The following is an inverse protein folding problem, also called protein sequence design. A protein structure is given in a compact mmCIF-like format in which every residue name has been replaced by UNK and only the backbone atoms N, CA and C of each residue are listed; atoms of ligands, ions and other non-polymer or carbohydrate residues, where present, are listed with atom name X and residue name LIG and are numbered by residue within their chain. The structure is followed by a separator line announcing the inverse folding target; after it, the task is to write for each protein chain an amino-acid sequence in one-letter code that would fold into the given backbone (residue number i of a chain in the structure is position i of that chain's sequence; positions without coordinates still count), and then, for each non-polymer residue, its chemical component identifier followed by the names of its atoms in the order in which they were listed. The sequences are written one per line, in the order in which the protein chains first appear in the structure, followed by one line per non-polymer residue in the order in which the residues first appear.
data_IF_002243801665
#
_entry.id   IF_002243801665
#
_cell.length_a   1.000
_cell.length_b   1.000
_cell.length_c   1.000
_cell.angle_alpha   90.00
_cell.angle_beta   90.00
_cell.angle_gamma   90.00
#
_symmetry.space_group_name_H-M   'P 1'
#
loop_
_entity.id
_entity.type
_entity.pdbx_description
1 polymer ?
#
# COMPACT_ATOMS: atom_id res chain seq x y z
N UNK A 1 1.44 -2.04 16.84
CA UNK A 1 1.35 -0.89 15.71
C UNK A 1 0.95 0.02 14.48
N UNK A 2 0.71 1.19 14.10
CA UNK A 2 -0.11 1.79 13.22
C UNK A 2 0.80 1.54 11.85
N UNK A 3 -0.54 1.06 10.94
CA UNK A 3 0.16 1.28 9.43
C UNK A 3 -1.31 1.93 8.61
N UNK A 4 -1.04 2.00 7.53
CA UNK A 4 -1.58 3.09 6.20
C UNK A 4 -1.64 2.26 5.09
N UNK A 5 -3.22 2.58 4.55
CA UNK A 5 -3.68 2.48 3.08
C UNK A 5 -3.46 3.77 2.39
N UNK A 6 -2.58 3.86 1.57
CA UNK A 6 -2.83 5.35 0.71
C UNK A 6 -3.26 5.41 -0.68
N UNK A 7 -4.00 6.00 -1.67
CA UNK A 7 -4.44 6.27 -2.65
C UNK A 7 -3.44 6.66 -3.78
N UNK A 8 -3.11 6.33 -5.16
CA UNK A 8 -1.90 6.50 -5.29
C UNK A 8 -2.50 6.65 -7.27
N UNK A 9 -3.76 6.80 -6.76
CA UNK A 9 -4.85 7.22 -8.53
C UNK A 9 -4.81 6.11 -9.13
N UNK A 10 -5.26 6.03 -10.22
CA UNK A 10 -6.12 5.26 -11.57
C UNK A 10 -4.37 4.11 -11.95
N UNK A 11 -5.03 2.64 -12.19
CA UNK A 11 -3.87 1.79 -12.05
C UNK A 11 -3.31 2.00 -13.42
N UNK A 12 -4.00 2.20 -14.55
CA UNK A 12 -3.51 1.67 -16.00
C UNK A 12 -2.64 3.07 -16.31
N UNK A 13 -2.73 4.28 -15.36
CA UNK A 13 -1.94 5.46 -16.04
C UNK A 13 -1.16 5.36 -15.21
N UNK A 14 -0.86 5.43 -13.87
CA UNK A 14 0.11 5.01 -12.82
C UNK A 14 1.51 4.66 -12.77
N UNK A 15 0.52 3.00 -12.39
CA UNK A 15 1.68 1.69 -12.06
C UNK A 15 2.61 1.60 -13.25
N UNK A 16 2.45 1.88 -14.64
CA UNK A 16 3.59 1.72 -15.41
C UNK A 16 5.00 3.06 -15.12
N UNK A 17 4.62 3.82 -14.44
CA UNK A 17 5.45 5.10 -14.27
C UNK A 17 5.87 4.80 -12.57
N UNK A 18 5.28 3.87 -11.63
CA UNK A 18 5.19 3.96 -10.54
C UNK A 18 6.94 3.17 -10.05
N UNK A 19 7.66 4.01 -9.58
CA UNK A 19 9.22 3.58 -8.78
C UNK A 19 9.27 3.98 -7.62
N UNK A 20 10.03 3.21 -6.92
CA UNK A 20 10.38 3.66 -5.25
C UNK A 20 11.21 5.31 -5.50
N UNK A 21 10.17 5.89 -4.05
CA UNK A 21 10.33 7.20 -3.93
C UNK A 21 9.22 8.20 -4.74
N UNK A 22 8.28 7.72 -5.52
CA UNK A 22 6.82 8.25 -5.95
C UNK A 22 6.24 8.94 -5.08
N UNK A 23 6.30 10.39 -5.12
CA UNK A 23 5.54 11.36 -4.47
C UNK A 23 4.48 11.83 -5.21
N UNK A 24 4.06 12.06 -6.09
CA UNK A 24 3.31 12.44 -7.38
C UNK A 24 2.63 11.45 -8.09
N UNK A 25 1.58 11.48 -8.70
CA UNK A 25 0.78 10.20 -9.50
C UNK A 25 -0.04 11.33 -10.34
N UNK A 26 -0.47 10.89 -11.55
CA UNK A 26 -1.44 11.63 -12.53
C UNK A 26 -3.34 11.80 -12.51
N UNK A 27 -3.75 12.68 -12.32
CA UNK A 27 -5.01 12.46 -11.80
C UNK A 27 -5.98 12.16 -13.06
N UNK A 28 -7.08 12.14 -13.26
CA UNK A 28 -8.17 11.55 -14.05
C UNK A 28 -8.44 12.63 -15.44
N UNK A 29 -7.90 13.68 -14.81
CA UNK A 29 -8.39 14.94 -15.71
C UNK A 29 -6.54 15.08 -16.58
N UNK A 30 -5.66 14.53 -15.90
CA UNK A 30 -4.56 14.31 -16.87
C UNK A 30 -3.48 15.27 -15.94
N UNK A 31 -3.95 15.53 -14.69
CA UNK A 31 -2.69 16.52 -14.04
C UNK A 31 -2.09 15.83 -13.33
N UNK A 32 -0.64 16.25 -13.11
CA UNK A 32 0.12 15.52 -11.85
C UNK A 32 -0.63 15.83 -10.44
N UNK A 33 -0.58 15.45 -9.21
CA UNK A 33 -1.17 15.47 -8.17
C UNK A 33 -0.22 14.98 -7.27
N UNK A 34 0.59 15.77 -6.18
CA UNK A 34 0.72 14.89 -5.20
C UNK A 34 0.36 14.09 -4.39
N UNK A 35 1.20 13.21 -3.87
CA UNK A 35 0.48 12.11 -2.59
C UNK A 35 0.73 12.85 -1.79
N UNK A 36 -0.60 13.05 -0.63
CA UNK A 36 -0.78 13.54 0.48
C UNK A 36 0.31 12.79 1.32
N UNK A 37 0.73 13.16 2.35
CA UNK A 37 1.78 13.33 3.15
C UNK A 37 1.38 12.03 3.76
N UNK A 38 2.16 10.58 4.56
CA UNK A 38 1.82 9.54 5.28
C UNK A 38 1.40 10.31 6.56
N UNK A 39 0.18 9.50 7.35
CA UNK A 39 -0.08 9.68 8.87
C UNK A 39 1.08 9.65 10.22
N UNK A 40 1.43 10.62 10.68
CA UNK A 40 2.49 10.33 11.46
C UNK A 40 2.49 9.31 12.80
N UNK A 41 1.74 8.50 12.80
CA UNK A 41 1.36 7.44 13.66
C UNK A 41 1.56 6.37 13.10
N UNK A 42 1.10 6.24 11.98
CA UNK A 42 1.76 4.96 10.27
C UNK A 42 3.24 4.61 10.14
N UNK A 43 3.88 4.21 11.84
CA UNK A 43 5.23 4.01 11.34
C UNK A 43 5.52 2.42 11.38
N UNK A 44 4.40 1.62 11.04
CA UNK A 44 4.36 0.46 10.73
C UNK A 44 4.54 0.29 9.00
N UNK A 45 4.15 -0.85 8.23
CA UNK A 45 4.08 -1.20 6.95
C UNK A 45 3.12 -0.02 6.39
N UNK A 46 3.00 0.86 4.88
CA UNK A 46 2.52 2.04 4.56
C UNK A 46 2.68 1.02 3.03
N UNK A 47 0.90 1.40 2.80
CA UNK A 47 0.67 0.51 1.60
C UNK A 47 -0.02 1.74 0.56
N UNK A 48 1.04 1.70 -0.29
CA UNK A 48 -0.08 2.60 -2.13
C UNK A 48 -0.89 1.95 -2.23
N UNK A 49 -1.85 1.81 -3.00
CA UNK A 49 -3.30 1.10 -3.70
C UNK A 49 -3.07 1.66 -4.67
N UNK A 50 -3.83 1.42 -6.10
CA UNK A 50 -4.60 1.85 -7.08
C UNK A 50 -6.18 1.35 -7.13
N UNK A 51 -6.56 2.38 -8.30
CA UNK A 51 -8.01 1.96 -8.57
C UNK A 51 -8.02 1.27 -10.25
N UNK A 52 -8.42 0.39 -10.32
CA UNK A 52 -8.93 -0.58 -10.97
C UNK A 52 -9.94 -0.29 -12.14
N UNK A 53 -10.22 -0.80 -13.07
CA UNK A 53 -11.75 -0.46 -13.90
C UNK A 53 -12.35 -1.08 -12.84
N UNK A 54 -13.87 -0.90 -12.70
CA UNK A 54 -14.82 -1.82 -12.34
C UNK A 54 -14.49 -1.09 -10.17
N UNK A 55 -14.45 -0.28 -9.84
CA UNK A 55 -13.89 0.29 -8.40
C UNK A 55 -13.22 -0.86 -8.41
N UNK A 56 -12.30 -1.31 -8.29
CA UNK A 56 -11.34 -2.96 -7.78
C UNK A 56 -10.02 -1.90 -7.70
N UNK A 57 -9.60 -2.24 -5.82
CA UNK A 57 -9.01 -1.53 -5.77
C UNK A 57 -7.43 -2.99 -5.22
N UNK A 58 -6.14 -2.56 -5.86
CA UNK A 58 -5.09 -3.05 -5.77
C UNK A 58 -3.76 -2.27 -4.93
N UNK A 59 -3.38 -3.39 -4.04
CA UNK A 59 -1.99 -2.83 -3.41
C UNK A 59 -1.05 -2.86 -5.04
N UNK A 60 -0.28 -1.58 -4.16
CA UNK A 60 0.92 -1.88 -6.05
C UNK A 60 1.83 -0.93 -5.13
N UNK A 61 2.32 -1.04 -4.34
CA UNK A 61 3.23 -0.66 -3.37
C UNK A 61 3.61 -0.68 -1.70
N UNK A 62 4.49 -1.29 -1.42
CA UNK A 62 4.60 -1.15 0.06
C UNK A 62 5.86 -0.48 0.40
N UNK A 63 6.13 0.34 1.48
CA UNK A 63 6.85 0.84 2.18
C UNK A 63 7.03 0.95 4.01
N UNK A 64 8.25 0.93 4.31
CA UNK A 64 8.62 2.02 5.50
C UNK A 64 9.68 2.50 5.73
N UNK A 65 10.29 2.64 6.68
CA UNK A 65 11.47 3.67 7.22
C UNK A 65 12.75 3.07 6.62
N UNK A 66 13.10 1.96 5.68
CA UNK A 66 14.08 0.94 5.78
C UNK A 66 14.07 0.81 4.01
N UNK A 67 12.68 0.46 3.27
CA UNK A 67 12.43 -0.03 2.20
C UNK A 67 11.28 0.62 1.47
N UNK A 68 11.26 0.30 0.61
CA UNK A 68 9.73 0.94 -0.76
C UNK A 68 10.17 0.04 -2.02
N UNK A 69 9.31 -0.97 -2.15
CA UNK A 69 8.58 -2.13 -2.76
C UNK A 69 8.07 -1.89 -3.73
N UNK A 70 7.95 -1.21 -5.18
CA UNK A 70 6.86 -1.91 -5.48
C UNK A 70 6.69 -3.15 -6.37
N UNK A 71 5.91 -3.08 -6.04
CA UNK A 71 4.95 -4.85 -6.31
C UNK A 71 4.49 -4.98 -8.00
N UNK A 72 5.41 -6.45 -8.33
CA UNK A 72 5.75 -6.81 -9.26
C UNK A 72 4.43 -7.57 -10.06
N UNK A 73 3.57 -7.82 -8.90
CA UNK A 73 2.05 -8.74 -9.12
C UNK A 73 1.21 -7.83 -7.86
N UNK A 74 0.67 -6.69 -8.52
CA UNK A 74 -0.65 -6.00 -7.96
C UNK A 74 -1.27 -6.99 -7.09
N UNK A 75 -1.52 -6.96 -5.93
CA UNK A 75 -3.12 -7.49 -5.47
C UNK A 75 -3.98 -6.90 -5.04
N UNK A 76 -5.27 -7.38 -5.21
CA UNK A 76 -6.74 -6.97 -5.16
C UNK A 76 -7.18 -7.09 -3.36
N UNK A 77 -7.09 -5.83 -3.41
CA UNK A 77 -7.48 -5.48 -1.51
C UNK A 77 -9.00 -6.02 -1.71
N UNK A 78 -9.12 -6.65 -0.65
CA UNK A 78 -10.54 -7.20 0.30
C UNK A 78 -10.84 -6.35 1.16
N UNK A 79 -11.98 -5.23 1.01
CA UNK A 79 -12.17 -4.33 1.82
C UNK A 79 -12.40 -4.79 3.69
N UNK A 80 -13.17 -6.57 3.39
CA UNK A 80 -13.57 -7.11 4.75
C UNK A 80 -12.04 -7.86 5.35
N UNK A 81 -11.24 -8.02 4.70
CA UNK A 81 -10.12 -8.40 5.07
C UNK A 81 -9.26 -7.10 5.50
N UNK A 82 -9.02 -6.49 4.27
CA UNK A 82 -7.38 -5.95 4.64
C UNK A 82 -7.69 -4.41 4.86
N UNK A 83 -9.28 -3.39 5.10
CA UNK A 83 -9.34 -2.42 6.22
C UNK A 83 -10.06 -2.42 7.24
N UNK A 84 -10.18 -3.71 7.87
CA UNK A 84 -10.91 -3.96 8.58
C UNK A 84 -12.40 -3.09 9.22
N UNK A 85 -12.75 -3.57 10.00
CA UNK A 85 -14.19 -2.95 10.56
C UNK A 85 -14.34 -1.78 10.46
N UNK A 86 -15.62 -1.19 9.88
CA UNK A 86 -16.02 -0.09 9.32
C UNK A 86 -15.16 1.34 8.94
N UNK A 87 -14.26 0.27 7.86
CA UNK A 87 -13.49 1.38 7.11
C UNK A 87 -13.79 1.68 5.66
N UNK A 88 -13.48 2.54 4.41
CA UNK A 88 -13.69 2.22 3.53
C UNK A 88 -12.60 3.10 2.62
N UNK A 89 -12.44 2.72 1.60
CA UNK A 89 -11.31 3.54 0.47
C UNK A 89 -12.39 5.02 0.26
N UNK A 90 -10.81 5.93 0.47
CA UNK A 90 -10.99 7.41 0.60
C UNK A 90 -9.67 8.07 -0.33
N UNK A 91 -10.01 8.81 -0.29
CA UNK A 91 -9.04 10.37 -0.89
C UNK A 91 -7.46 10.24 0.37
N UNK A 92 -8.17 10.11 1.68
CA UNK A 92 -7.33 10.39 2.95
C UNK A 92 -6.78 9.15 3.02
N UNK A 93 -5.44 8.78 4.01
CA UNK A 93 -5.29 7.34 4.17
C UNK A 93 -5.67 6.95 5.66
N UNK A 94 -5.75 5.48 5.27
CA UNK A 94 -6.90 4.55 6.16
C UNK A 94 -5.77 3.76 7.08
N UNK A 95 -5.78 4.12 7.99
CA UNK A 95 -5.04 4.02 9.02
C UNK A 95 -5.55 1.97 9.58
N UNK A 96 -4.56 1.17 9.18
CA UNK A 96 -4.98 -0.15 9.84
C UNK A 96 -4.37 -0.80 10.71
N UNK A 97 -5.07 -1.63 11.86
CA UNK A 97 -4.38 -2.36 12.83
C UNK A 97 -2.95 -3.50 12.54
N UNK A 98 -2.53 -4.26 13.24
CA UNK A 98 -1.38 -4.78 13.14
C UNK A 98 -1.91 -6.25 12.17
N UNK A 99 -3.07 -6.63 12.87
CA UNK A 99 -3.92 -7.84 12.51
C UNK A 99 -4.22 -7.95 10.63
N UNK A 100 -5.07 -6.40 10.39
CA UNK A 100 -5.16 -6.04 9.20
C UNK A 100 -4.11 -5.89 7.95
N UNK A 101 -2.96 -5.33 8.79
CA UNK A 101 -1.55 -5.62 7.68
C UNK A 101 -1.03 -6.53 7.92
N UNK A 102 -1.04 -7.39 9.16
CA UNK A 102 -0.38 -9.05 8.70
C UNK A 102 -1.04 -9.60 7.54
N UNK A 103 -2.64 -9.94 6.97
CA UNK A 103 -3.50 -10.28 6.52
C UNK A 103 -2.88 -9.99 4.83
N UNK A 104 -2.68 -8.87 4.67
CA UNK A 104 -2.44 -7.91 3.49
C UNK A 104 -0.87 -7.60 3.03
N UNK A 105 0.00 -8.04 3.94
CA UNK A 105 1.65 -8.35 3.56
C UNK A 105 1.49 -9.78 3.48
N UNK A 106 1.01 -10.88 3.96
CA UNK A 106 0.73 -12.26 3.67
C UNK A 106 0.51 -12.67 2.41
N UNK A 107 -0.44 -11.82 1.91
CA UNK A 107 -0.77 -11.75 0.40
C UNK A 107 -0.46 -11.63 -0.24
N UNK A 108 0.47 -9.70 -0.09
CA UNK A 108 1.50 -9.53 -0.89
C UNK A 108 2.65 -10.60 -1.31
N UNK A 109 2.79 -11.08 0.00
CA UNK A 109 4.39 -12.14 0.01
C UNK A 109 4.43 -13.28 -0.83
N UNK A 110 3.03 -13.93 -0.87
CA UNK A 110 2.64 -15.21 -1.40
C UNK A 110 1.87 -14.63 -3.20
N UNK A 111 1.87 -13.66 -3.45
CA UNK A 111 1.61 -13.37 -4.71
C UNK A 111 3.13 -12.23 -5.39
N UNK A 112 4.23 -12.07 -4.92
CA UNK A 112 4.84 -11.84 -5.20
C UNK A 112 6.33 -12.62 -4.83
N UNK A 113 6.31 -13.53 -5.69
CA UNK A 113 7.77 -15.00 -4.74
C UNK A 113 9.04 -14.25 -4.86
N UNK A 114 9.08 -13.18 -6.37
CA UNK A 114 10.18 -12.35 -6.55
C UNK A 114 10.88 -11.91 -5.73
N UNK A 115 9.98 -11.36 -4.82
CA UNK A 115 10.14 -9.96 -3.90
C UNK A 115 9.69 -10.44 -2.26
N UNK A 116 9.59 -11.60 -2.50
CA UNK A 116 9.91 -12.39 -1.09
C UNK A 116 10.68 -12.00 -0.11
N UNK A 117 11.52 -11.72 -0.13
CA UNK A 117 12.75 -11.72 0.86
C UNK A 117 12.71 -9.85 1.31
N UNK A 118 12.16 -8.87 0.62
CA UNK A 118 12.15 -8.04 0.72
C UNK A 118 10.92 -7.43 1.73
N UNK A 119 9.85 -8.23 1.31
CA UNK A 119 8.55 -8.37 1.75
C UNK A 119 8.35 -8.46 2.77
N UNK A 120 8.90 -9.91 3.35
CA UNK A 120 9.21 -10.35 4.36
C UNK A 120 10.26 -9.56 5.52
N UNK A 121 11.33 -8.87 5.20
CA UNK A 121 11.69 -7.91 5.91
C UNK A 121 10.69 -6.84 6.58
N UNK A 122 10.18 -5.81 5.33
CA UNK A 122 9.17 -4.91 6.03
C UNK A 122 7.94 -5.64 6.47
N UNK A 123 7.55 -6.78 6.89
CA UNK A 123 6.54 -7.27 7.41
C UNK A 123 7.17 -7.88 8.60
N UNK A 124 8.67 -8.01 9.20
CA UNK A 124 9.27 -8.63 10.13
C UNK A 124 9.17 -7.05 11.18
N UNK A 125 9.69 -6.04 9.98
CA UNK A 125 10.29 -4.55 10.94
C UNK A 125 8.45 -4.13 11.31
N UNK A 126 7.49 -4.43 10.38
CA UNK A 126 6.35 -3.50 10.98
C UNK A 126 5.75 -4.25 11.77
N UNK A 127 5.84 -5.72 12.12
CA UNK A 127 5.04 -6.31 13.36
C UNK A 127 5.48 -6.51 14.33
N UNK A 128 7.17 -6.24 14.49
CA UNK A 128 8.23 -7.01 15.74
C UNK A 128 9.02 -5.87 15.54
N UNK A 129 8.85 -4.73 15.75
CA UNK A 129 9.45 -3.97 16.12
C UNK A 129 10.37 -3.58 17.23
N UNK A 130 11.82 -4.16 16.90
CA UNK A 130 12.63 -3.86 18.24
C UNK A 130 12.70 -2.86 18.93
N UNK A 131 12.27 -3.02 20.15
CA UNK A 131 12.04 -2.43 21.15
C UNK A 131 13.38 -1.14 21.82
#
# INVERSE_FOLDING_TARGET
MAHALMYHGGFDRNHPLLKPGASTFQGSDGSERVLPPWPAEARGARIGYMERSGKKFVAVRVLDDQADVVLAHPVLIDETRHLGYGKRFGAEPTIIQDETARVLLEDLIERNPEQRAELIAIRHRALHPTR
#
